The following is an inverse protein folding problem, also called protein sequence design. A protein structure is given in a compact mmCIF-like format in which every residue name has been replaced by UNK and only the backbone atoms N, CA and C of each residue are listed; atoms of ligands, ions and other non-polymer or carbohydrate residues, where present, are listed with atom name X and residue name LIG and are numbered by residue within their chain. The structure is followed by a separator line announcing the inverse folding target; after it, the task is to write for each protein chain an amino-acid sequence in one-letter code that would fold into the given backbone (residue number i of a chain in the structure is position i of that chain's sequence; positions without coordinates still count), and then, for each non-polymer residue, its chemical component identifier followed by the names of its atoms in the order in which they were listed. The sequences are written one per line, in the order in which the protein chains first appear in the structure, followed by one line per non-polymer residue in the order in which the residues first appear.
data_IF_168486066065
#
_entry.id   IF_168486066065
#
_cell.length_a   1.000
_cell.length_b   1.000
_cell.length_c   1.000
_cell.angle_alpha   90.00
_cell.angle_beta   90.00
_cell.angle_gamma   90.00
#
_symmetry.space_group_name_H-M   'P 1'
#
loop_
_entity.id
_entity.type
_entity.pdbx_description
1 polymer ?
#
# COMPACT_ATOMS: atom_id res chain seq x y z
N UNK A 1 7.55 -33.20 -9.07
CA UNK A 1 7.34 -31.82 -9.22
C UNK A 1 7.23 -30.55 -7.95
N UNK A 2 8.13 -29.25 -8.52
CA UNK A 2 8.23 -28.25 -7.72
C UNK A 2 7.54 -26.69 -7.69
N UNK A 3 7.09 -26.53 -7.48
CA UNK A 3 6.60 -24.82 -7.16
C UNK A 3 7.32 -24.28 -6.83
N UNK A 4 7.72 -23.10 -7.33
CA UNK A 4 8.79 -21.83 -6.95
C UNK A 4 7.59 -20.63 -7.16
N UNK A 5 7.57 -19.26 -5.79
CA UNK A 5 6.96 -18.39 -6.25
C UNK A 5 7.97 -17.18 -6.47
N UNK A 6 7.87 -16.28 -7.33
CA UNK A 6 8.92 -15.04 -7.34
C UNK A 6 8.41 -13.71 -7.22
N UNK A 7 8.42 -13.43 -6.38
CA UNK A 7 8.05 -11.49 -6.33
C UNK A 7 8.28 -10.68 -7.04
N UNK A 8 7.52 -10.44 -7.94
CA UNK A 8 7.41 -9.65 -9.09
C UNK A 8 7.50 -8.12 -8.32
N UNK A 9 6.73 -7.90 -7.88
CA UNK A 9 6.55 -6.32 -7.32
C UNK A 9 5.84 -6.06 -5.80
N UNK A 10 6.34 -5.04 -5.39
CA UNK A 10 5.71 -4.23 -4.47
C UNK A 10 4.79 -3.08 -4.42
N UNK A 11 3.76 -2.82 -3.84
CA UNK A 11 2.86 -1.49 -4.10
C UNK A 11 2.88 -1.29 -2.89
N UNK A 12 2.82 0.28 -2.06
CA UNK A 12 2.08 0.35 -0.72
C UNK A 12 0.74 1.51 -0.65
N UNK A 13 -0.48 1.33 -0.54
CA UNK A 13 -1.67 1.43 -0.78
C UNK A 13 -2.11 2.49 0.80
N UNK A 14 -2.25 3.92 0.77
CA UNK A 14 -2.61 4.40 1.36
C UNK A 14 -4.03 5.27 1.39
N UNK A 15 -4.94 4.88 2.62
CA UNK A 15 -6.23 5.13 2.23
C UNK A 15 -6.33 6.43 3.24
N UNK A 16 -6.93 7.50 2.96
CA UNK A 16 -7.46 8.70 3.49
C UNK A 16 -8.72 8.87 3.90
N UNK A 17 -8.94 9.23 4.67
CA UNK A 17 -10.38 10.00 4.49
C UNK A 17 -10.51 11.96 4.02
N UNK A 18 -11.04 12.00 3.22
CA UNK A 18 -11.55 13.05 2.70
C UNK A 18 -12.51 13.95 2.89
N UNK A 19 -12.96 14.55 3.68
CA UNK A 19 -14.57 15.29 3.26
C UNK A 19 -15.20 14.10 3.45
N UNK A 20 -16.49 14.90 3.44
CA UNK A 20 -17.96 13.52 3.33
C UNK A 20 -19.17 13.08 2.66
N UNK A 21 -19.20 12.07 2.27
CA UNK A 21 -20.64 11.68 1.27
C UNK A 21 -21.50 12.96 1.40
N UNK A 22 -22.22 13.15 0.41
CA UNK A 22 -23.77 13.85 0.62
C UNK A 22 -24.60 13.20 2.04
N UNK A 23 -24.66 11.91 1.78
CA UNK A 23 -25.14 11.33 2.64
C UNK A 23 -24.49 11.12 4.43
N UNK A 24 -23.62 11.89 4.65
CA UNK A 24 -22.68 12.11 5.42
C UNK A 24 -21.67 11.22 5.80
N UNK A 25 -21.61 10.16 5.71
CA UNK A 25 -20.67 9.25 5.67
C UNK A 25 -18.97 9.88 5.19
N UNK A 26 -17.83 9.14 5.79
CA UNK A 26 -16.66 9.65 5.50
C UNK A 26 -16.10 9.37 3.97
N UNK A 27 -15.51 10.25 3.28
CA UNK A 27 -15.29 10.03 2.20
C UNK A 27 -13.76 9.55 2.07
N UNK A 28 -13.49 8.18 1.70
CA UNK A 28 -12.22 7.51 1.72
C UNK A 28 -11.31 7.57 0.46
N UNK A 29 -10.14 7.82 0.17
CA UNK A 29 -9.36 8.40 -1.23
C UNK A 29 -7.97 7.48 -1.10
N UNK A 30 -8.07 6.39 -2.02
CA UNK A 30 -7.05 5.55 -1.92
C UNK A 30 -5.68 6.38 -3.48
N UNK A 31 -4.56 6.26 -2.69
CA UNK A 31 -3.72 6.37 -3.57
C UNK A 31 -2.84 5.12 -3.79
N UNK A 32 -1.98 4.57 -4.88
CA UNK A 32 -1.02 3.66 -4.36
C UNK A 32 0.29 4.17 -5.12
N UNK A 33 1.14 3.71 -4.68
CA UNK A 33 2.49 4.20 -4.73
C UNK A 33 3.06 2.81 -5.53
N UNK A 34 3.30 2.55 -6.72
CA UNK A 34 4.21 1.14 -7.14
C UNK A 34 5.54 1.60 -7.35
N UNK A 35 6.08 0.43 -7.71
CA UNK A 35 7.38 0.30 -8.09
C UNK A 35 8.12 0.61 -6.67
N UNK A 36 7.75 0.30 -5.17
CA UNK A 36 8.51 0.11 -4.06
C UNK A 36 9.51 -1.41 -3.90
N UNK A 37 10.58 -1.12 -3.46
CA UNK A 37 11.71 -1.89 -3.00
C UNK A 37 11.05 -3.39 -3.01
N UNK A 38 10.98 -4.60 -3.55
CA UNK A 38 10.60 -5.65 -3.00
C UNK A 38 10.91 -6.18 -2.15
N UNK A 39 12.37 -6.23 -1.93
CA UNK A 39 12.92 -6.44 -0.20
C UNK A 39 12.66 -5.64 0.58
N UNK A 40 11.47 -4.65 0.82
CA UNK A 40 11.54 -3.35 1.64
C UNK A 40 10.70 -4.26 2.85
N UNK A 41 11.14 -4.17 4.28
CA UNK A 41 10.11 -4.63 5.28
C UNK A 41 8.80 -3.83 5.79
N UNK A 42 8.29 -4.17 6.30
CA UNK A 42 6.51 -3.78 6.88
C UNK A 42 7.26 -2.73 7.53
N UNK A 43 8.06 -2.74 8.32
CA UNK A 43 8.24 -1.51 9.16
C UNK A 43 9.04 -0.60 8.34
N UNK A 44 9.74 -0.61 7.28
CA UNK A 44 10.24 0.15 6.83
C UNK A 44 9.16 0.84 5.59
N UNK A 45 8.34 -0.01 5.12
CA UNK A 45 6.72 0.54 4.65
C UNK A 45 6.06 1.61 5.38
N UNK A 46 5.82 0.78 6.51
CA UNK A 46 4.94 1.78 7.57
C UNK A 46 5.68 3.55 7.66
N UNK A 47 7.17 3.33 7.82
CA UNK A 47 7.82 5.02 7.97
C UNK A 47 7.36 5.67 7.17
N UNK A 48 7.50 4.95 5.66
CA UNK A 48 7.29 5.90 4.45
C UNK A 48 5.92 6.01 4.35
N UNK A 49 5.06 5.12 4.75
CA UNK A 49 3.61 5.87 4.49
C UNK A 49 3.26 6.81 5.79
N UNK A 50 3.62 6.64 6.70
CA UNK A 50 3.66 7.95 7.44
C UNK A 50 4.30 9.29 7.01
N UNK A 51 5.37 9.20 6.51
CA UNK A 51 6.22 10.00 6.10
C UNK A 51 4.94 10.90 5.44
N UNK A 52 4.45 9.90 3.84
CA UNK A 52 3.55 10.93 2.74
C UNK A 52 2.11 11.12 3.78
N UNK A 53 1.85 10.55 4.92
CA UNK A 53 0.73 11.18 5.53
C UNK A 53 1.59 12.75 5.62
N UNK A 54 2.84 12.88 6.40
CA UNK A 54 2.58 14.51 7.07
C UNK A 54 2.84 15.46 6.07
N UNK A 55 3.34 14.86 4.91
CA UNK A 55 3.70 15.55 4.00
C UNK A 55 1.91 15.97 3.34
N UNK A 56 1.45 15.08 3.36
CA UNK A 56 -0.38 15.47 2.65
C UNK A 56 -1.36 15.97 3.84
N UNK A 57 -0.03 16.35 4.82
CA UNK A 57 -1.37 16.87 5.84
C UNK A 57 -2.59 16.02 6.42
N UNK A 58 -2.49 14.72 6.48
CA UNK A 58 -3.78 13.66 6.23
C UNK A 58 -2.76 12.16 6.86
N UNK A 59 -3.70 11.94 8.35
CA UNK A 59 -3.18 10.37 8.46
C UNK A 59 -3.78 9.81 7.90
N UNK A 60 -3.25 8.44 7.30
CA UNK A 60 -3.82 7.71 6.43
C UNK A 60 -4.81 6.69 7.49
N UNK A 61 -5.78 6.60 7.12
CA UNK A 61 -6.72 5.17 7.83
C UNK A 61 -6.57 4.03 7.73
N UNK A 62 -5.52 3.74 7.11
CA UNK A 62 -5.25 2.43 6.32
C UNK A 62 -3.49 2.16 5.71
N UNK A 63 -2.82 1.05 5.66
CA UNK A 63 -1.55 1.36 5.22
C UNK A 63 -1.80 0.10 4.62
N UNK A 64 -1.87 -0.13 3.18
CA UNK A 64 -1.46 -1.69 2.89
C UNK A 64 -0.40 -1.89 1.98
N UNK A 65 0.34 -2.80 1.98
CA UNK A 65 1.65 -3.58 1.36
C UNK A 65 0.47 -4.79 0.49
N UNK A 66 1.20 -4.64 -1.00
CA UNK A 66 0.18 -5.44 -2.00
C UNK A 66 1.64 -5.78 -2.74
N UNK A 67 1.73 -7.58 -2.21
CA UNK A 67 2.54 -8.03 -2.94
C UNK A 67 2.24 -8.77 -4.08
N UNK A 68 2.90 -9.12 -5.57
CA UNK A 68 2.64 -9.94 -6.53
C UNK A 68 3.63 -10.88 -7.30
N UNK A 69 3.25 -12.02 -6.82
CA UNK A 69 3.96 -13.31 -7.38
C UNK A 69 3.44 -14.13 -8.26
N UNK A 70 4.48 -14.35 -9.12
CA UNK A 70 4.08 -15.41 -10.22
C UNK A 70 4.58 -17.17 -9.38
N UNK A 71 3.80 -17.66 -10.08
CA UNK A 71 3.79 -18.95 -9.36
C UNK A 71 4.56 -19.92 -10.29
N UNK A 72 5.76 -20.73 -10.21
CA UNK A 72 6.57 -21.63 -11.49
C UNK A 72 6.41 -22.46 -10.95
N UNK A 73 6.21 -23.50 -11.99
CA UNK A 73 6.59 -24.91 -11.75
C UNK A 73 7.49 -25.82 -12.49
N UNK A 74 8.17 -26.21 -11.41
CA UNK A 74 9.70 -26.60 -12.32
C UNK A 74 9.88 -28.11 -12.66
#
# INVERSE_FOLDING_TARGET
MAISNIKNSTALVLRFEKGQNLDGTPKVVSQKYSKINKAATDEALFEVGAAIGDVLISYPVELKRVDDFSLIQE
#
